data_IF_790468613619
#
_entry.id   IF_790468613619
#
_cell.length_a   1.000
_cell.length_b   1.000
_cell.length_c   1.000
_cell.angle_alpha   90.00
_cell.angle_beta   90.00
_cell.angle_gamma   90.00
#
_symmetry.space_group_name_H-M   'P 1'
#
loop_
_entity.id
_entity.type
_entity.pdbx_description
1 polymer ?
2 polymer ?
#
# COMPACT_ATOMS: atom_id res chain seq x y z
N UNK A 1 -6.04 -17.71 6.19
CA UNK A 1 -7.08 -16.66 6.37
C UNK A 1 -7.00 -15.63 5.25
N UNK A 2 -7.77 -14.56 5.38
CA UNK A 2 -7.79 -13.51 4.37
C UNK A 2 -6.49 -12.72 4.39
N UNK A 3 -6.22 -12.05 3.27
CA UNK A 3 -5.07 -11.16 3.12
C UNK A 3 -5.60 -9.83 2.64
N UNK A 4 -5.41 -8.79 3.44
CA UNK A 4 -5.95 -7.47 3.16
C UNK A 4 -4.81 -6.45 3.09
N UNK A 5 -4.79 -5.66 2.02
CA UNK A 5 -3.85 -4.54 1.92
C UNK A 5 -4.36 -3.30 2.61
N UNK A 6 -5.62 -3.28 3.03
CA UNK A 6 -6.19 -2.19 3.80
C UNK A 6 -6.89 -2.76 5.03
N UNK A 7 -6.74 -2.07 6.15
CA UNK A 7 -7.40 -2.44 7.40
C UNK A 7 -8.50 -1.44 7.69
N UNK A 8 -9.69 -1.95 7.99
CA UNK A 8 -10.87 -1.11 8.22
C UNK A 8 -11.55 -1.54 9.51
N UNK A 9 -12.33 -0.62 10.07
CA UNK A 9 -13.10 -0.94 11.27
C UNK A 9 -14.10 -2.04 10.97
N UNK A 10 -14.29 -2.93 11.94
CA UNK A 10 -15.16 -4.09 11.80
C UNK A 10 -16.62 -3.76 12.10
N UNK A 11 -16.93 -2.52 12.44
CA UNK A 11 -18.27 -2.13 12.86
C UNK A 11 -18.72 -0.92 12.06
N UNK A 12 -19.98 -0.96 11.62
CA UNK A 12 -20.57 0.15 10.87
C UNK A 12 -21.68 0.82 11.68
N UNK A 13 -22.66 0.04 12.10
CA UNK A 13 -23.75 0.53 12.93
C UNK A 13 -23.52 0.06 14.37
N UNK A 14 -24.31 0.58 15.31
CA UNK A 14 -24.13 0.26 16.71
C UNK A 14 -25.45 0.24 17.46
N UNK A 15 -25.65 -0.77 18.30
CA UNK A 15 -26.86 -0.89 19.11
C UNK A 15 -26.64 -0.28 20.48
N UNK A 16 -27.74 0.09 21.13
CA UNK A 16 -27.67 0.70 22.46
C UNK A 16 -27.63 -0.34 23.57
N UNK A 17 -27.89 -1.60 23.28
CA UNK A 17 -27.83 -2.63 24.31
C UNK A 17 -28.37 -3.94 23.78
N UNK A 18 -28.15 -4.99 24.58
CA UNK A 18 -28.63 -6.33 24.26
C UNK A 18 -28.92 -7.05 25.56
N UNK A 19 -29.82 -8.02 25.50
CA UNK A 19 -30.16 -8.81 26.67
C UNK A 19 -28.95 -9.61 27.13
N UNK A 20 -28.49 -9.46 28.36
CA UNK A 20 -27.26 -10.17 28.78
C UNK A 20 -27.33 -11.69 28.62
N UNK A 21 -28.50 -12.29 28.87
CA UNK A 21 -28.59 -13.74 28.88
C UNK A 21 -28.21 -14.37 27.54
N UNK A 22 -28.35 -13.63 26.44
CA UNK A 22 -28.05 -14.15 25.12
C UNK A 22 -26.62 -13.86 24.68
N UNK A 23 -25.81 -13.22 25.53
CA UNK A 23 -24.44 -12.88 25.17
C UNK A 23 -23.51 -13.98 25.67
N UNK A 24 -22.69 -14.51 24.77
CA UNK A 24 -21.72 -15.54 25.09
C UNK A 24 -20.32 -14.99 25.31
N UNK A 25 -19.87 -14.08 24.45
CA UNK A 25 -18.57 -13.47 24.59
C UNK A 25 -18.60 -12.07 24.00
N UNK A 26 -17.70 -11.21 24.47
CA UNK A 26 -17.60 -9.83 24.01
C UNK A 26 -16.13 -9.52 23.74
N UNK A 27 -15.87 -8.86 22.62
CA UNK A 27 -14.52 -8.47 22.22
C UNK A 27 -14.42 -6.96 22.26
N UNK A 28 -13.47 -6.45 23.03
CA UNK A 28 -13.26 -5.01 23.19
C UNK A 28 -11.91 -4.67 22.56
N UNK A 29 -11.93 -3.84 21.53
CA UNK A 29 -10.73 -3.42 20.82
C UNK A 29 -10.52 -1.92 21.05
N UNK A 30 -9.36 -1.58 21.62
CA UNK A 30 -9.02 -0.18 21.82
C UNK A 30 -8.64 0.46 20.49
N UNK A 31 -8.66 1.79 20.43
CA UNK A 31 -8.25 2.46 19.18
C UNK A 31 -6.82 2.06 18.80
N UNK A 32 -6.61 1.85 17.51
CA UNK A 32 -5.35 1.36 17.02
C UNK A 32 -5.10 1.71 15.57
N UNK A 33 -4.09 1.09 14.97
CA UNK A 33 -3.74 1.42 13.58
C UNK A 33 -4.84 1.13 12.58
N UNK A 34 -5.80 0.26 12.91
CA UNK A 34 -6.81 -0.19 11.96
C UNK A 34 -8.19 0.39 12.26
N UNK A 35 -8.32 1.26 13.26
CA UNK A 35 -9.61 1.85 13.56
C UNK A 35 -9.47 3.03 14.52
N UNK A 36 -10.17 4.13 14.22
CA UNK A 36 -10.09 5.31 15.07
C UNK A 36 -10.91 5.19 16.35
N UNK A 37 -12.04 4.51 16.30
CA UNK A 37 -12.96 4.44 17.43
C UNK A 37 -12.90 3.07 18.10
N UNK A 38 -13.29 3.03 19.37
CA UNK A 38 -13.40 1.77 20.08
C UNK A 38 -14.54 0.94 19.52
N UNK A 39 -14.33 -0.37 19.48
CA UNK A 39 -15.31 -1.31 18.93
C UNK A 39 -15.57 -2.41 19.94
N UNK A 40 -16.84 -2.60 20.30
CA UNK A 40 -17.26 -3.67 21.18
C UNK A 40 -18.17 -4.59 20.37
N UNK A 41 -17.72 -5.82 20.14
CA UNK A 41 -18.43 -6.80 19.33
C UNK A 41 -18.85 -7.94 20.24
N UNK A 42 -20.14 -8.28 20.21
CA UNK A 42 -20.70 -9.32 21.05
C UNK A 42 -21.03 -10.54 20.21
N UNK A 43 -20.56 -11.71 20.65
CA UNK A 43 -20.85 -12.97 19.99
C UNK A 43 -21.98 -13.65 20.74
N UNK A 44 -23.14 -13.75 20.10
CA UNK A 44 -24.34 -14.27 20.73
C UNK A 44 -24.26 -15.79 20.86
N UNK A 45 -25.17 -16.33 21.67
CA UNK A 45 -25.22 -17.78 21.88
C UNK A 45 -25.59 -18.53 20.61
N UNK A 46 -26.23 -17.87 19.65
CA UNK A 46 -26.67 -18.50 18.41
C UNK A 46 -25.64 -18.42 17.29
N UNK A 47 -24.46 -17.88 17.59
CA UNK A 47 -23.42 -17.75 16.58
C UNK A 47 -23.40 -16.44 15.83
N UNK A 48 -24.40 -15.59 16.03
CA UNK A 48 -24.43 -14.29 15.37
C UNK A 48 -23.59 -13.28 16.14
N UNK A 49 -22.94 -12.40 15.39
CA UNK A 49 -22.12 -11.33 15.96
C UNK A 49 -22.85 -9.99 15.82
N UNK A 50 -22.88 -9.24 16.91
CA UNK A 50 -23.57 -7.96 16.95
C UNK A 50 -22.65 -6.91 17.53
N UNK A 51 -22.83 -5.67 17.09
CA UNK A 51 -22.06 -4.54 17.56
C UNK A 51 -22.72 -3.94 18.80
N UNK A 52 -21.91 -3.35 19.67
CA UNK A 52 -22.37 -2.63 20.84
C UNK A 52 -21.68 -1.27 20.92
N UNK A 53 -22.41 -0.28 21.42
CA UNK A 53 -21.89 1.08 21.48
C UNK A 53 -21.01 1.24 22.71
N UNK A 54 -19.72 1.55 22.57
CA UNK A 54 -18.88 1.72 23.78
C UNK A 54 -19.36 2.81 24.70
N UNK A 55 -19.91 3.90 24.15
CA UNK A 55 -20.36 5.01 24.98
C UNK A 55 -21.67 4.72 25.70
N UNK A 56 -22.36 3.65 25.35
CA UNK A 56 -23.64 3.35 25.98
C UNK A 56 -23.42 3.00 27.45
N UNK A 57 -24.15 3.63 28.38
CA UNK A 57 -24.01 3.23 29.79
C UNK A 57 -24.30 1.75 30.02
N UNK A 58 -25.26 1.19 29.29
CA UNK A 58 -25.62 -0.22 29.49
C UNK A 58 -24.45 -1.12 29.10
N UNK A 59 -23.77 -0.80 28.00
CA UNK A 59 -22.71 -1.68 27.51
C UNK A 59 -21.62 -1.86 28.56
N UNK A 60 -21.21 -0.77 29.22
CA UNK A 60 -20.19 -0.87 30.25
C UNK A 60 -20.66 -1.77 31.39
N UNK A 61 -21.94 -1.64 31.78
CA UNK A 61 -22.46 -2.48 32.85
C UNK A 61 -22.45 -3.95 32.46
N UNK A 62 -22.78 -4.27 31.20
CA UNK A 62 -22.87 -5.65 30.78
C UNK A 62 -21.52 -6.34 30.91
N UNK A 63 -20.45 -5.70 30.46
CA UNK A 63 -19.13 -6.31 30.56
C UNK A 63 -18.76 -6.54 32.01
N UNK A 64 -19.12 -5.60 32.89
CA UNK A 64 -18.87 -5.77 34.31
C UNK A 64 -19.61 -6.99 34.85
N UNK A 65 -20.84 -7.22 34.37
CA UNK A 65 -21.62 -8.35 34.84
C UNK A 65 -20.93 -9.67 34.50
N UNK A 66 -20.43 -9.79 33.28
CA UNK A 66 -19.78 -11.03 32.87
C UNK A 66 -18.53 -11.29 33.69
N UNK A 67 -17.75 -10.25 33.97
CA UNK A 67 -16.47 -10.44 34.65
C UNK A 67 -16.67 -10.86 36.10
N UNK A 68 -17.90 -10.83 36.59
CA UNK A 68 -18.21 -11.23 37.96
C UNK A 68 -17.43 -12.47 38.38
N UNK B 9 -10.33 -25.44 29.08
CA UNK B 9 -10.28 -23.95 29.12
C UNK B 9 -8.92 -23.45 28.61
N UNK B 10 -8.97 -22.55 27.62
CA UNK B 10 -7.74 -22.06 27.01
C UNK B 10 -6.88 -21.28 28.00
N UNK B 11 -7.46 -20.79 29.09
CA UNK B 11 -6.72 -20.05 30.11
C UNK B 11 -6.56 -20.96 31.32
N UNK B 12 -5.33 -21.46 31.51
CA UNK B 12 -5.02 -22.37 32.61
C UNK B 12 -4.30 -21.66 33.76
N UNK B 13 -3.21 -20.95 33.46
CA UNK B 13 -2.44 -20.21 34.45
C UNK B 13 -2.49 -18.74 34.08
N UNK B 14 -3.52 -18.04 34.58
CA UNK B 14 -3.68 -16.63 34.26
C UNK B 14 -2.52 -15.82 34.81
N UNK B 15 -2.06 -14.85 34.02
CA UNK B 15 -0.97 -13.99 34.44
C UNK B 15 -1.45 -13.03 35.53
N UNK B 16 -0.47 -12.40 36.20
CA UNK B 16 -0.74 -11.45 37.27
C UNK B 16 -0.28 -10.04 36.91
N UNK B 17 0.19 -9.83 35.68
CA UNK B 17 0.59 -8.51 35.26
C UNK B 17 0.89 -8.42 33.77
N UNK B 18 0.31 -7.42 33.11
CA UNK B 18 0.54 -7.15 31.70
C UNK B 18 0.59 -5.64 31.51
N UNK B 19 1.51 -5.18 30.68
CA UNK B 19 1.66 -3.75 30.47
C UNK B 19 0.42 -3.19 29.77
N UNK B 20 -0.28 -2.23 30.37
CA UNK B 20 -1.52 -1.74 29.75
C UNK B 20 -1.35 -1.22 28.34
N UNK B 21 -0.22 -0.57 28.05
CA UNK B 21 -0.04 0.06 26.75
C UNK B 21 0.12 -0.98 25.65
N UNK B 22 0.65 -2.16 25.97
CA UNK B 22 0.95 -3.16 24.98
C UNK B 22 -0.26 -4.02 24.58
N UNK B 23 -1.37 -3.91 25.30
CA UNK B 23 -2.56 -4.70 25.00
C UNK B 23 -3.32 -4.05 23.85
N UNK B 24 -3.60 -4.84 22.82
CA UNK B 24 -4.37 -4.37 21.67
C UNK B 24 -5.86 -4.59 21.80
N UNK B 25 -6.28 -5.77 22.27
CA UNK B 25 -7.69 -6.07 22.43
C UNK B 25 -7.85 -7.16 23.47
N UNK B 26 -8.96 -7.11 24.19
CA UNK B 26 -9.28 -8.07 25.23
C UNK B 26 -10.57 -8.77 24.86
N UNK B 27 -10.56 -10.10 24.90
CA UNK B 27 -11.70 -10.93 24.57
C UNK B 27 -12.19 -11.62 25.83
N UNK B 28 -13.47 -11.46 26.15
CA UNK B 28 -14.07 -12.04 27.34
C UNK B 28 -15.04 -13.13 26.90
N UNK B 29 -14.81 -14.34 27.38
CA UNK B 29 -15.65 -15.49 26.98
C UNK B 29 -16.38 -15.98 28.21
N UNK B 30 -17.69 -15.92 28.20
CA UNK B 30 -18.45 -16.28 29.40
C UNK B 30 -18.58 -17.79 29.48
N UNK B 31 -19.08 -18.31 30.62
CA UNK B 31 -19.17 -19.76 30.81
C UNK B 31 -19.99 -20.42 29.71
N UNK B 32 -19.54 -21.60 29.29
CA UNK B 32 -20.20 -22.32 28.22
C UNK B 32 -19.86 -23.79 28.24
N UNK B 33 -20.37 -24.54 27.25
CA UNK B 33 -20.09 -25.98 27.20
C UNK B 33 -18.63 -26.32 27.09
N UNK B 34 -17.81 -25.44 26.50
CA UNK B 34 -16.39 -25.71 26.29
C UNK B 34 -15.52 -25.32 27.48
N UNK B 35 -16.09 -24.65 28.49
CA UNK B 35 -15.31 -24.28 29.67
C UNK B 35 -16.24 -23.83 30.79
N UNK B 36 -16.00 -24.32 32.00
CA UNK B 36 -16.86 -24.02 33.14
C UNK B 36 -16.44 -22.75 33.88
N UNK B 37 -15.34 -22.11 33.48
CA UNK B 37 -14.84 -20.91 34.14
C UNK B 37 -14.75 -19.76 33.14
N UNK B 38 -14.94 -18.55 33.66
CA UNK B 38 -14.83 -17.35 32.83
C UNK B 38 -13.38 -17.13 32.43
N UNK B 39 -13.18 -16.78 31.16
CA UNK B 39 -11.85 -16.60 30.58
C UNK B 39 -11.73 -15.19 30.02
N UNK B 40 -10.60 -14.54 30.28
CA UNK B 40 -10.25 -13.26 29.69
C UNK B 40 -8.94 -13.45 28.96
N UNK B 41 -8.94 -13.15 27.65
CA UNK B 41 -7.76 -13.31 26.81
C UNK B 41 -7.44 -11.95 26.19
N UNK B 42 -6.18 -11.53 26.31
CA UNK B 42 -5.71 -10.27 25.78
C UNK B 42 -4.66 -10.51 24.70
N UNK B 43 -4.85 -9.88 23.56
CA UNK B 43 -3.94 -10.00 22.43
C UNK B 43 -2.99 -8.81 22.42
N UNK B 44 -1.71 -9.07 22.68
CA UNK B 44 -0.71 -8.02 22.71
C UNK B 44 -0.39 -7.54 21.30
N UNK B 45 0.19 -6.34 21.21
CA UNK B 45 0.49 -5.74 19.93
C UNK B 45 1.47 -6.55 19.10
N UNK B 46 2.24 -7.44 19.73
CA UNK B 46 3.25 -8.24 19.03
C UNK B 46 2.71 -9.58 18.57
N UNK B 47 1.41 -9.83 18.72
CA UNK B 47 0.79 -11.06 18.29
C UNK B 47 0.70 -12.14 19.36
N UNK B 48 1.39 -11.98 20.48
CA UNK B 48 1.30 -12.95 21.56
C UNK B 48 -0.04 -12.84 22.27
N UNK B 49 -0.48 -13.96 22.82
CA UNK B 49 -1.74 -14.05 23.55
C UNK B 49 -1.46 -14.38 25.01
N UNK B 50 -2.09 -13.62 25.91
CA UNK B 50 -1.91 -13.79 27.34
C UNK B 50 -3.27 -13.79 28.03
N UNK B 51 -3.38 -14.57 29.10
CA UNK B 51 -4.62 -14.70 29.84
C UNK B 51 -4.57 -13.82 31.09
N UNK B 52 -5.64 -13.07 31.31
CA UNK B 52 -5.75 -12.19 32.48
C UNK B 52 -6.75 -12.78 33.47
N UNK B 53 -6.48 -12.54 34.75
CA UNK B 53 -7.35 -13.04 35.80
C UNK B 53 -8.66 -12.25 35.82
N UNK B 54 -9.82 -12.89 35.65
CA UNK B 54 -11.07 -12.11 35.66
C UNK B 54 -11.36 -11.45 37.00
N UNK B 55 -10.84 -11.98 38.10
CA UNK B 55 -11.12 -11.44 39.42
C UNK B 55 -10.17 -10.32 39.83
N UNK B 56 -9.13 -10.07 39.06
CA UNK B 56 -8.16 -9.03 39.43
C UNK B 56 -8.79 -7.65 39.25
N UNK B 57 -8.80 -6.81 40.28
CA UNK B 57 -9.32 -5.44 40.09
C UNK B 57 -8.57 -4.66 39.02
N UNK B 58 -7.27 -4.89 38.86
CA UNK B 58 -6.52 -4.18 37.85
C UNK B 58 -7.01 -4.53 36.46
N UNK B 59 -7.36 -5.80 36.23
CA UNK B 59 -7.88 -6.20 34.92
C UNK B 59 -9.15 -5.43 34.59
N UNK B 60 -10.05 -5.29 35.57
CA UNK B 60 -11.26 -4.51 35.34
C UNK B 60 -10.93 -3.08 34.93
N UNK B 61 -9.87 -2.52 35.50
CA UNK B 61 -9.47 -1.16 35.15
C UNK B 61 -9.11 -1.05 33.67
N UNK B 62 -8.37 -2.03 33.15
CA UNK B 62 -7.93 -1.98 31.76
C UNK B 62 -9.14 -1.98 30.83
N UNK B 63 -10.09 -2.88 31.08
CA UNK B 63 -11.30 -2.93 30.26
C UNK B 63 -12.08 -1.64 30.38
N UNK B 64 -12.25 -1.14 31.62
CA UNK B 64 -12.95 0.12 31.81
C UNK B 64 -12.20 1.27 31.15
N UNK B 65 -10.87 1.28 31.25
CA UNK B 65 -10.09 2.35 30.63
C UNK B 65 -10.26 2.34 29.11
N UNK B 66 -10.27 1.14 28.51
CA UNK B 66 -10.36 1.05 27.06
C UNK B 66 -11.69 1.60 26.55
N UNK B 67 -12.78 1.30 27.24
CA UNK B 67 -14.10 1.72 26.77
C UNK B 67 -14.27 3.23 26.82
N UNK B 68 -13.78 3.86 27.87
CA UNK B 68 -14.02 5.29 28.10
C UNK B 68 -13.07 6.18 27.31
N UNK B 69 -12.41 5.67 26.28
CA UNK B 69 -11.53 6.48 25.46
C UNK B 69 -12.27 7.68 24.88
N UNK C 90 -31.53 -6.80 15.69
CA UNK C 90 -30.06 -6.63 15.66
C UNK C 90 -29.57 -6.40 14.23
N UNK C 91 -30.05 -5.33 13.60
CA UNK C 91 -29.65 -5.04 12.23
C UNK C 91 -28.16 -4.80 12.12
N UNK C 92 -27.53 -4.30 13.18
CA UNK C 92 -26.09 -4.05 13.16
C UNK C 92 -25.34 -5.36 13.38
N UNK C 93 -24.32 -5.59 12.56
CA UNK C 93 -23.49 -6.77 12.67
C UNK C 93 -22.14 -6.48 12.03
N UNK C 94 -21.08 -7.20 12.41
CA UNK C 94 -19.77 -6.95 11.81
C UNK C 94 -19.78 -7.18 10.31
N UNK C 95 -19.03 -6.36 9.59
CA UNK C 95 -18.87 -6.50 8.14
C UNK C 95 -17.70 -7.46 7.89
N UNK C 96 -18.02 -8.75 7.92
CA UNK C 96 -16.98 -9.76 7.79
C UNK C 96 -16.29 -9.63 6.44
N UNK C 97 -14.96 -9.62 6.40
CA UNK C 97 -14.28 -9.58 5.10
C UNK C 97 -14.50 -10.86 4.32
N UNK C 98 -14.51 -10.73 2.99
CA UNK C 98 -14.69 -11.86 2.09
C UNK C 98 -13.44 -12.00 1.23
N UNK C 99 -12.82 -13.17 1.27
CA UNK C 99 -11.62 -13.46 0.51
C UNK C 99 -11.78 -14.78 -0.22
N UNK C 100 -11.28 -14.83 -1.45
CA UNK C 100 -11.33 -16.03 -2.28
C UNK C 100 -9.90 -16.50 -2.55
N UNK C 101 -9.65 -17.79 -2.34
CA UNK C 101 -8.33 -18.34 -2.55
C UNK C 101 -7.91 -18.26 -4.02
N UNK C 102 -8.88 -18.18 -4.94
CA UNK C 102 -8.56 -18.18 -6.36
C UNK C 102 -7.64 -17.01 -6.70
N UNK C 103 -7.96 -15.83 -6.17
CA UNK C 103 -7.21 -14.62 -6.53
C UNK C 103 -5.76 -14.71 -6.08
N UNK C 104 -5.53 -15.18 -4.86
CA UNK C 104 -4.22 -14.97 -4.23
C UNK C 104 -3.11 -15.73 -4.95
N UNK C 105 -3.33 -17.01 -5.26
CA UNK C 105 -2.24 -17.81 -5.83
C UNK C 105 -2.00 -17.46 -7.29
N UNK C 106 -3.06 -17.07 -8.02
CA UNK C 106 -2.86 -16.63 -9.39
C UNK C 106 -2.02 -15.36 -9.45
N UNK C 107 -2.10 -14.52 -8.42
CA UNK C 107 -1.31 -13.30 -8.39
C UNK C 107 0.17 -13.62 -8.30
N UNK C 108 0.52 -14.69 -7.60
CA UNK C 108 1.94 -15.02 -7.39
C UNK C 108 2.63 -15.26 -8.74
N UNK C 109 1.99 -16.05 -9.60
CA UNK C 109 2.58 -16.33 -10.91
C UNK C 109 2.72 -15.06 -11.73
N UNK C 110 1.68 -14.21 -11.71
CA UNK C 110 1.76 -12.94 -12.42
C UNK C 110 2.89 -12.08 -11.88
N UNK C 111 3.06 -12.03 -10.56
CA UNK C 111 4.20 -11.32 -9.98
C UNK C 111 5.52 -11.94 -10.39
N UNK C 112 5.61 -13.27 -10.38
CA UNK C 112 6.85 -13.94 -10.76
C UNK C 112 7.19 -13.70 -12.23
N UNK C 113 6.19 -13.76 -13.11
CA UNK C 113 6.46 -13.52 -14.52
C UNK C 113 6.98 -12.11 -14.76
N UNK C 114 6.39 -11.12 -14.10
CA UNK C 114 6.88 -9.75 -14.22
C UNK C 114 8.30 -9.64 -13.70
N UNK C 115 8.62 -10.38 -12.63
CA UNK C 115 9.97 -10.34 -12.07
C UNK C 115 11.00 -10.78 -13.10
N UNK C 116 10.73 -11.88 -13.79
CA UNK C 116 11.71 -12.42 -14.74
C UNK C 116 11.96 -11.44 -15.88
N UNK C 117 10.89 -10.88 -16.45
CA UNK C 117 11.05 -10.02 -17.61
C UNK C 117 11.78 -8.73 -17.25
N UNK C 118 11.39 -8.08 -16.15
CA UNK C 118 12.05 -6.84 -15.75
C UNK C 118 13.51 -7.07 -15.44
N UNK C 119 13.83 -8.17 -14.75
CA UNK C 119 15.23 -8.46 -14.43
C UNK C 119 16.05 -8.62 -15.70
N UNK C 120 15.52 -9.34 -16.69
CA UNK C 120 16.25 -9.54 -17.94
C UNK C 120 16.29 -8.26 -18.75
N UNK C 121 15.14 -7.59 -18.88
CA UNK C 121 15.08 -6.41 -19.74
C UNK C 121 15.95 -5.28 -19.24
N UNK C 122 15.90 -4.99 -17.94
CA UNK C 122 16.68 -3.89 -17.40
C UNK C 122 18.17 -4.16 -17.52
N UNK C 123 18.60 -5.41 -17.31
CA UNK C 123 20.02 -5.74 -17.42
C UNK C 123 20.53 -5.49 -18.84
N UNK C 124 19.74 -5.86 -19.84
CA UNK C 124 20.16 -5.62 -21.22
C UNK C 124 20.33 -4.13 -21.48
N UNK C 125 19.40 -3.30 -21.00
CA UNK C 125 19.54 -1.86 -21.16
C UNK C 125 20.81 -1.38 -20.47
N UNK C 126 21.06 -1.86 -19.25
CA UNK C 126 22.29 -1.51 -18.57
C UNK C 126 23.50 -2.06 -19.32
N UNK C 127 23.41 -3.29 -19.82
CA UNK C 127 24.53 -3.89 -20.53
C UNK C 127 24.87 -3.11 -21.78
N UNK C 128 23.85 -2.69 -22.53
CA UNK C 128 24.10 -2.00 -23.81
C UNK C 128 24.81 -0.68 -23.57
N UNK C 129 24.30 0.13 -22.63
CA UNK C 129 24.85 1.47 -22.44
C UNK C 129 26.26 1.40 -21.87
N UNK C 130 26.46 0.59 -20.83
CA UNK C 130 27.73 0.58 -20.12
C UNK C 130 28.85 -0.12 -20.88
N UNK C 131 28.53 -0.97 -21.86
CA UNK C 131 29.57 -1.70 -22.58
C UNK C 131 30.49 -0.73 -23.33
N UNK C 132 29.91 0.26 -24.00
CA UNK C 132 30.66 1.24 -24.77
C UNK C 132 30.41 2.62 -24.20
N UNK C 133 31.49 3.35 -23.93
CA UNK C 133 31.40 4.68 -23.31
C UNK C 133 31.45 5.81 -24.33
N UNK C 134 31.47 5.50 -25.62
CA UNK C 134 31.47 6.53 -26.65
C UNK C 134 30.03 6.91 -26.99
N UNK C 135 29.80 8.19 -27.23
CA UNK C 135 28.48 8.67 -27.57
C UNK C 135 27.47 8.52 -26.45
N UNK C 136 27.89 8.76 -25.21
CA UNK C 136 26.99 8.67 -24.06
C UNK C 136 26.21 9.97 -23.96
N UNK C 137 25.17 10.09 -24.78
CA UNK C 137 24.37 11.29 -24.84
C UNK C 137 23.63 11.51 -23.52
N UNK C 138 22.94 12.64 -23.41
CA UNK C 138 22.20 12.94 -22.19
C UNK C 138 21.14 11.89 -21.94
N UNK C 139 20.42 11.48 -22.99
CA UNK C 139 19.36 10.49 -22.81
C UNK C 139 19.91 9.18 -22.26
N UNK C 140 21.17 8.85 -22.56
CA UNK C 140 21.74 7.62 -22.04
C UNK C 140 21.81 7.63 -20.52
N UNK C 141 22.07 8.79 -19.92
CA UNK C 141 22.14 8.87 -18.46
C UNK C 141 20.75 8.68 -17.86
N UNK C 142 19.73 9.30 -18.45
CA UNK C 142 18.37 9.14 -17.94
C UNK C 142 17.94 7.68 -18.00
N UNK C 143 18.21 7.01 -19.12
CA UNK C 143 17.84 5.61 -19.24
C UNK C 143 18.61 4.76 -18.23
N UNK C 144 19.89 5.07 -18.01
CA UNK C 144 20.67 4.30 -17.06
C UNK C 144 20.07 4.36 -15.67
N UNK C 145 19.69 5.56 -15.21
CA UNK C 145 19.03 5.67 -13.92
C UNK C 145 17.67 4.98 -13.92
N UNK C 146 16.91 5.15 -15.00
CA UNK C 146 15.61 4.49 -15.08
C UNK C 146 15.75 2.98 -15.01
N UNK C 147 16.77 2.42 -15.68
CA UNK C 147 17.02 0.99 -15.60
C UNK C 147 17.35 0.58 -14.17
N UNK C 148 18.19 1.35 -13.48
CA UNK C 148 18.51 1.05 -12.09
C UNK C 148 17.28 1.18 -11.21
N UNK C 149 16.47 2.22 -11.43
CA UNK C 149 15.29 2.41 -10.61
C UNK C 149 14.31 1.25 -10.77
N UNK C 150 14.11 0.80 -12.01
CA UNK C 150 13.19 -0.32 -12.25
C UNK C 150 13.80 -1.64 -11.80
N UNK C 151 15.11 -1.79 -11.94
CA UNK C 151 15.76 -3.03 -11.52
C UNK C 151 15.62 -3.25 -10.02
N UNK C 152 15.87 -2.21 -9.23
CA UNK C 152 15.72 -2.34 -7.78
C UNK C 152 14.27 -2.60 -7.41
N UNK C 153 13.34 -1.91 -8.06
CA UNK C 153 11.93 -2.11 -7.75
C UNK C 153 11.51 -3.55 -7.98
N UNK C 154 11.94 -4.14 -9.11
CA UNK C 154 11.60 -5.54 -9.38
C UNK C 154 12.28 -6.47 -8.40
N UNK C 155 13.45 -6.07 -7.88
CA UNK C 155 14.19 -6.95 -6.98
C UNK C 155 13.41 -7.27 -5.72
N UNK C 156 12.51 -6.39 -5.31
CA UNK C 156 11.71 -6.61 -4.12
C UNK C 156 10.40 -7.35 -4.40
N UNK C 157 10.07 -7.57 -5.66
CA UNK C 157 8.81 -8.22 -5.99
C UNK C 157 8.68 -9.61 -5.37
N UNK C 158 9.69 -10.48 -5.42
CA UNK C 158 9.52 -11.82 -4.85
C UNK C 158 9.07 -11.83 -3.40
N UNK C 159 9.60 -10.92 -2.57
CA UNK C 159 9.16 -10.84 -1.19
C UNK C 159 7.72 -10.32 -1.13
N UNK C 160 7.42 -9.28 -1.91
CA UNK C 160 6.06 -8.74 -1.91
C UNK C 160 5.06 -9.78 -2.40
N UNK C 161 5.43 -10.56 -3.41
CA UNK C 161 4.51 -11.58 -3.93
C UNK C 161 4.21 -12.62 -2.87
N UNK C 162 5.24 -13.11 -2.17
CA UNK C 162 5.01 -14.10 -1.12
C UNK C 162 4.15 -13.54 0.00
N UNK C 163 4.20 -12.22 0.24
CA UNK C 163 3.38 -11.63 1.27
C UNK C 163 1.89 -11.78 0.97
N UNK C 164 1.51 -11.63 -0.30
CA UNK C 164 0.11 -11.73 -0.67
C UNK C 164 -0.44 -13.14 -0.45
N UNK C 165 0.44 -14.13 -0.30
CA UNK C 165 0.00 -15.51 -0.15
C UNK C 165 -0.56 -15.74 1.24
N UNK C 166 0.28 -15.58 2.27
CA UNK C 166 -0.12 -15.86 3.64
C UNK C 166 0.16 -14.70 4.58
N UNK C 167 0.27 -13.47 4.07
CA UNK C 167 0.52 -12.31 4.88
C UNK C 167 2.00 -12.13 5.20
N UNK C 168 2.30 -11.00 5.82
CA UNK C 168 3.67 -10.66 6.17
C UNK C 168 4.15 -11.50 7.35
N UNK C 169 4.91 -12.56 7.07
CA UNK C 169 5.47 -13.42 8.10
C UNK C 169 6.96 -13.14 8.31
N UNK C 170 7.50 -12.11 7.67
CA UNK C 170 8.94 -11.92 7.60
C UNK C 170 9.49 -11.02 8.71
N UNK C 171 8.63 -10.48 9.57
CA UNK C 171 9.08 -9.67 10.69
C UNK C 171 8.96 -8.19 10.39
N UNK C 172 9.23 -7.39 11.43
CA UNK C 172 9.08 -5.94 11.34
C UNK C 172 10.23 -5.30 10.60
N UNK C 173 11.45 -5.81 10.75
CA UNK C 173 12.61 -5.14 10.18
C UNK C 173 12.51 -5.06 8.67
N UNK C 174 12.09 -6.15 8.02
CA UNK C 174 11.97 -6.14 6.57
C UNK C 174 10.78 -5.30 6.11
N UNK C 175 9.72 -5.22 6.91
CA UNK C 175 8.58 -4.41 6.55
C UNK C 175 8.97 -2.94 6.40
N UNK C 176 10.07 -2.54 7.05
CA UNK C 176 10.58 -1.18 6.89
C UNK C 176 11.57 -1.11 5.72
N UNK C 177 12.55 -2.01 5.70
CA UNK C 177 13.57 -1.96 4.66
C UNK C 177 12.95 -2.20 3.29
N UNK C 178 12.14 -3.25 3.17
CA UNK C 178 11.54 -3.56 1.87
C UNK C 178 10.62 -2.43 1.43
N UNK C 179 9.82 -1.89 2.35
CA UNK C 179 8.92 -0.79 1.99
C UNK C 179 9.71 0.43 1.58
N UNK C 180 10.87 0.67 2.21
CA UNK C 180 11.72 1.78 1.82
C UNK C 180 12.23 1.61 0.39
N UNK C 181 12.77 0.43 0.09
CA UNK C 181 13.34 0.20 -1.23
C UNK C 181 12.28 0.28 -2.31
N UNK C 182 11.10 -0.27 -2.06
CA UNK C 182 10.04 -0.26 -3.07
C UNK C 182 9.58 1.17 -3.35
N UNK C 183 9.30 1.95 -2.30
CA UNK C 183 8.73 3.27 -2.51
C UNK C 183 9.77 4.25 -3.03
N UNK C 184 11.03 4.09 -2.61
CA UNK C 184 12.09 4.98 -3.07
C UNK C 184 12.24 4.86 -4.59
N UNK C 185 12.24 3.62 -5.09
CA UNK C 185 12.34 3.42 -6.53
C UNK C 185 11.05 3.80 -7.24
N UNK C 186 9.90 3.60 -6.60
CA UNK C 186 8.63 4.00 -7.22
C UNK C 186 8.59 5.50 -7.45
N UNK C 187 8.99 6.29 -6.45
CA UNK C 187 9.03 7.73 -6.64
C UNK C 187 10.08 8.13 -7.66
N UNK C 188 11.26 7.52 -7.60
CA UNK C 188 12.33 7.85 -8.54
C UNK C 188 11.93 7.47 -9.96
N UNK C 189 11.33 6.30 -10.13
CA UNK C 189 10.95 5.87 -11.47
C UNK C 189 10.00 6.85 -12.15
N UNK C 190 8.99 7.32 -11.41
CA UNK C 190 8.02 8.23 -11.98
C UNK C 190 8.67 9.58 -12.29
N UNK C 191 9.44 10.10 -11.34
CA UNK C 191 10.04 11.42 -11.52
C UNK C 191 11.01 11.43 -12.70
N UNK C 192 11.73 10.33 -12.94
CA UNK C 192 12.59 10.27 -14.10
C UNK C 192 11.79 10.39 -15.39
N UNK C 193 10.63 9.75 -15.46
CA UNK C 193 9.77 9.90 -16.64
C UNK C 193 9.38 11.36 -16.83
N UNK C 194 9.29 12.12 -15.74
CA UNK C 194 9.03 13.55 -15.85
C UNK C 194 10.27 14.30 -16.33
N UNK C 195 11.44 13.92 -15.80
CA UNK C 195 12.68 14.56 -16.25
C UNK C 195 12.95 14.25 -17.72
N UNK C 196 12.74 13.01 -18.14
CA UNK C 196 12.96 12.64 -19.54
C UNK C 196 12.10 13.51 -20.44
N UNK C 197 10.83 13.70 -20.07
CA UNK C 197 9.94 14.49 -20.91
C UNK C 197 10.40 15.93 -21.02
N UNK C 198 10.90 16.50 -19.92
CA UNK C 198 11.41 17.86 -19.97
C UNK C 198 12.60 17.94 -20.92
N UNK C 199 13.49 16.94 -20.86
CA UNK C 199 14.65 16.93 -21.74
C UNK C 199 14.21 16.91 -23.20
N UNK C 200 13.22 16.08 -23.53
CA UNK C 200 12.73 16.03 -24.90
C UNK C 200 12.07 17.35 -25.30
N UNK C 201 11.34 17.97 -24.37
CA UNK C 201 10.71 19.25 -24.66
C UNK C 201 11.74 20.30 -25.04
N UNK C 202 12.83 20.38 -24.28
CA UNK C 202 13.87 21.35 -24.59
C UNK C 202 14.64 20.96 -25.85
N UNK C 203 14.80 19.66 -26.10
CA UNK C 203 15.58 19.22 -27.25
C UNK C 203 14.89 19.56 -28.56
N UNK C 204 13.56 19.50 -28.60
CA UNK C 204 12.82 19.67 -29.85
C UNK C 204 12.26 21.08 -29.94
N UNK C 205 11.46 21.49 -28.94
CA UNK C 205 10.80 22.79 -29.01
C UNK C 205 11.83 23.92 -29.03
N UNK C 206 12.83 23.82 -28.16
CA UNK C 206 13.87 24.84 -28.03
C UNK C 206 15.19 24.38 -28.65
N UNK C 207 15.11 23.66 -29.78
CA UNK C 207 16.32 23.18 -30.42
C UNK C 207 17.20 24.34 -30.88
N UNK C 208 16.59 25.39 -31.41
CA UNK C 208 17.36 26.52 -31.93
C UNK C 208 18.00 27.35 -30.82
N UNK C 209 17.26 27.66 -29.77
CA UNK C 209 17.67 28.64 -28.79
C UNK C 209 18.73 28.04 -27.85
N UNK C 210 19.25 28.87 -26.95
CA UNK C 210 20.31 28.46 -26.03
C UNK C 210 19.76 27.87 -24.74
N UNK C 211 18.45 27.91 -24.53
CA UNK C 211 17.87 27.29 -23.35
C UNK C 211 18.05 25.78 -23.36
N UNK C 212 18.18 25.18 -24.54
CA UNK C 212 18.42 23.74 -24.62
C UNK C 212 19.76 23.34 -24.02
N UNK C 213 20.67 24.29 -23.85
CA UNK C 213 21.97 24.01 -23.24
C UNK C 213 21.84 23.64 -21.76
N UNK C 214 20.67 23.83 -21.17
CA UNK C 214 20.44 23.49 -19.77
C UNK C 214 20.14 22.01 -19.58
N UNK C 215 20.27 21.20 -20.63
CA UNK C 215 20.02 19.76 -20.54
C UNK C 215 21.32 18.96 -20.43
N UNK C 216 22.44 19.64 -20.16
CA UNK C 216 23.70 18.98 -19.85
C UNK C 216 23.91 18.78 -18.36
N UNK C 217 22.92 19.16 -17.54
CA UNK C 217 22.96 18.95 -16.09
C UNK C 217 22.22 17.68 -15.69
N UNK C 218 22.14 16.71 -16.61
CA UNK C 218 21.47 15.45 -16.30
C UNK C 218 22.17 14.76 -15.14
N UNK C 219 23.50 14.86 -15.09
CA UNK C 219 24.25 14.22 -14.02
C UNK C 219 23.76 14.66 -12.65
N UNK C 220 23.65 15.98 -12.45
CA UNK C 220 23.18 16.48 -11.16
C UNK C 220 21.68 16.35 -11.02
N UNK C 221 20.91 16.59 -12.10
CA UNK C 221 19.46 16.51 -11.99
C UNK C 221 19.02 15.12 -11.56
N UNK C 222 19.68 14.07 -12.07
CA UNK C 222 19.36 12.73 -11.64
C UNK C 222 19.70 12.53 -10.17
N UNK C 223 20.77 13.17 -9.70
CA UNK C 223 21.08 13.13 -8.27
C UNK C 223 19.98 13.79 -7.45
N UNK C 224 19.45 14.92 -7.94
CA UNK C 224 18.39 15.60 -7.21
C UNK C 224 17.15 14.73 -7.08
N UNK C 225 16.76 14.06 -8.17
CA UNK C 225 15.56 13.22 -8.14
C UNK C 225 15.74 12.09 -7.15
N UNK C 226 16.90 11.42 -7.18
CA UNK C 226 17.16 10.34 -6.24
C UNK C 226 17.14 10.85 -4.81
N UNK C 227 17.74 12.00 -4.55
CA UNK C 227 17.71 12.56 -3.21
C UNK C 227 16.32 12.93 -2.78
N UNK C 228 15.54 13.56 -3.67
CA UNK C 228 14.18 13.92 -3.33
C UNK C 228 13.32 12.70 -3.04
N UNK C 229 13.51 11.62 -3.79
CA UNK C 229 12.71 10.42 -3.57
C UNK C 229 12.93 9.86 -2.17
N UNK C 230 14.19 9.81 -1.72
CA UNK C 230 14.46 9.31 -0.38
C UNK C 230 13.80 10.18 0.68
N UNK C 231 13.63 11.48 0.39
CA UNK C 231 12.97 12.37 1.35
C UNK C 231 11.48 12.08 1.42
N UNK C 232 10.88 11.68 0.32
CA UNK C 232 9.45 11.40 0.27
C UNK C 232 9.09 9.99 0.74
N UNK C 233 10.09 9.15 1.01
CA UNK C 233 9.86 7.80 1.48
C UNK C 233 10.12 7.65 2.98
N UNK C 234 10.55 8.71 3.65
CA UNK C 234 10.78 8.63 5.10
C UNK C 234 9.53 8.22 5.87
N UNK C 235 8.35 8.75 5.59
CA UNK C 235 7.17 8.34 6.37
C UNK C 235 6.95 6.83 6.36
N UNK C 236 7.26 6.17 5.26
CA UNK C 236 7.15 4.71 5.22
C UNK C 236 8.10 4.08 6.22
N UNK C 237 9.34 4.58 6.29
CA UNK C 237 10.32 4.02 7.22
C UNK C 237 9.95 4.33 8.66
N UNK C 238 9.43 5.52 8.93
CA UNK C 238 9.19 5.95 10.30
C UNK C 238 7.96 5.26 10.90
N UNK C 239 6.91 5.07 10.09
CA UNK C 239 5.62 4.67 10.61
C UNK C 239 5.11 3.35 10.04
N UNK C 240 5.94 2.32 10.00
CA UNK C 240 5.51 1.02 9.50
C UNK C 240 5.93 -0.08 10.47
N UNK C 241 5.07 -1.10 10.60
CA UNK C 241 5.35 -2.26 11.42
C UNK C 241 4.32 -3.33 11.08
N UNK C 242 4.57 -4.55 11.56
CA UNK C 242 3.63 -5.64 11.37
C UNK C 242 2.46 -5.47 12.32
N UNK C 243 1.25 -5.46 11.79
CA UNK C 243 0.04 -5.22 12.57
C UNK C 243 -0.73 -6.54 12.61
N UNK C 244 -0.47 -7.32 13.67
CA UNK C 244 -1.25 -8.53 13.88
C UNK C 244 -2.71 -8.19 14.15
N UNK C 245 -3.60 -9.02 13.62
CA UNK C 245 -5.03 -8.83 13.78
C UNK C 245 -5.67 -10.18 14.04
N UNK C 246 -7.00 -10.20 14.09
CA UNK C 246 -7.76 -11.41 14.31
C UNK C 246 -8.45 -11.91 13.04
N UNK C 247 -9.21 -11.02 12.37
CA UNK C 247 -9.88 -11.42 11.14
C UNK C 247 -8.89 -11.69 10.01
N UNK C 248 -7.82 -10.90 9.94
CA UNK C 248 -6.90 -10.94 8.82
C UNK C 248 -5.53 -11.38 9.30
N UNK C 249 -4.74 -11.91 8.37
CA UNK C 249 -3.38 -12.32 8.64
C UNK C 249 -2.50 -11.08 8.79
N UNK C 250 -1.29 -11.25 9.34
CA UNK C 250 -0.44 -10.08 9.60
C UNK C 250 -0.19 -9.27 8.34
N UNK C 251 -0.14 -7.95 8.50
CA UNK C 251 0.07 -7.04 7.39
C UNK C 251 1.12 -6.01 7.77
N UNK C 252 1.89 -5.56 6.76
CA UNK C 252 2.90 -4.53 6.96
C UNK C 252 2.24 -3.16 6.77
N UNK C 253 1.47 -2.77 7.79
CA UNK C 253 0.70 -1.55 7.78
C UNK C 253 1.45 -0.46 8.53
N UNK C 254 0.81 0.70 8.71
CA UNK C 254 1.40 1.83 9.42
C UNK C 254 0.77 1.98 10.80
N UNK C 255 1.55 2.52 11.74
CA UNK C 255 1.13 2.73 13.12
C UNK C 255 1.56 4.14 13.53
N UNK C 256 0.68 5.12 13.32
CA UNK C 256 0.96 6.51 13.63
C UNK C 256 0.30 6.99 14.92
N UNK C 257 -0.34 6.10 15.66
CA UNK C 257 -0.95 6.44 16.92
C UNK C 257 -2.42 6.13 16.91
N UNK C 258 -3.12 6.61 17.94
CA UNK C 258 -4.55 6.33 18.07
C UNK C 258 -5.34 6.81 16.85
N UNK C 259 -4.92 7.93 16.25
CA UNK C 259 -5.60 8.50 15.10
C UNK C 259 -4.93 8.12 13.79
N UNK C 260 -4.38 6.90 13.72
CA UNK C 260 -3.66 6.48 12.53
C UNK C 260 -4.56 6.46 11.30
N UNK C 261 -5.86 6.22 11.49
CA UNK C 261 -6.77 6.12 10.36
C UNK C 261 -6.81 7.43 9.57
N UNK C 262 -6.91 8.55 10.28
CA UNK C 262 -6.94 9.85 9.60
C UNK C 262 -5.56 10.25 9.10
N UNK C 263 -4.53 10.02 9.92
CA UNK C 263 -3.18 10.43 9.53
C UNK C 263 -2.70 9.66 8.29
N UNK C 264 -3.04 8.39 8.19
CA UNK C 264 -2.64 7.63 7.00
C UNK C 264 -3.21 8.27 5.73
N UNK C 265 -4.43 8.78 5.80
CA UNK C 265 -5.04 9.39 4.62
C UNK C 265 -4.26 10.62 4.18
N UNK C 266 -3.79 11.43 5.13
CA UNK C 266 -2.98 12.58 4.76
C UNK C 266 -1.69 12.16 4.08
N UNK C 267 -1.03 11.12 4.60
CA UNK C 267 0.20 10.65 3.99
C UNK C 267 -0.01 10.19 2.56
N UNK C 268 -1.23 9.80 2.20
CA UNK C 268 -1.52 9.41 0.83
C UNK C 268 -1.49 10.59 -0.14
N UNK C 269 -1.45 11.82 0.38
CA UNK C 269 -1.36 12.98 -0.49
C UNK C 269 -0.03 13.01 -1.23
N UNK C 270 1.05 12.58 -0.56
CA UNK C 270 2.36 12.59 -1.19
C UNK C 270 2.41 11.72 -2.44
N UNK C 271 2.03 10.45 -2.40
CA UNK C 271 2.01 9.65 -3.64
C UNK C 271 1.04 10.19 -4.68
N UNK C 272 -0.06 10.80 -4.25
CA UNK C 272 -1.08 11.29 -5.18
C UNK C 272 -0.86 12.74 -5.59
N UNK C 273 0.18 13.39 -5.07
CA UNK C 273 0.51 14.77 -5.45
C UNK C 273 1.84 14.86 -6.17
N UNK C 274 2.91 14.30 -5.58
CA UNK C 274 4.21 14.25 -6.22
C UNK C 274 4.45 12.97 -6.99
N UNK C 275 3.44 12.10 -7.08
CA UNK C 275 3.60 10.82 -7.76
C UNK C 275 2.73 10.66 -8.97
N UNK C 276 1.54 11.28 -8.97
CA UNK C 276 0.63 11.17 -10.11
C UNK C 276 0.35 12.51 -10.76
N UNK C 277 -0.11 13.49 -9.99
CA UNK C 277 -0.58 14.74 -10.59
C UNK C 277 0.59 15.56 -11.12
N UNK C 278 1.61 15.76 -10.29
CA UNK C 278 2.75 16.59 -10.68
C UNK C 278 3.46 15.94 -11.87
N UNK C 279 3.81 14.66 -11.80
CA UNK C 279 4.41 14.03 -12.99
C UNK C 279 3.51 14.06 -14.21
N UNK C 280 2.21 13.89 -14.03
CA UNK C 280 1.30 13.89 -15.17
C UNK C 280 1.24 15.26 -15.83
N UNK C 281 1.13 16.33 -15.04
CA UNK C 281 1.05 17.66 -15.61
C UNK C 281 2.35 18.02 -16.34
N UNK C 282 3.50 17.65 -15.77
CA UNK C 282 4.77 17.92 -16.42
C UNK C 282 4.86 17.15 -17.74
N UNK C 283 4.47 15.87 -17.73
CA UNK C 283 4.54 15.07 -18.94
C UNK C 283 3.60 15.61 -20.02
N UNK C 284 2.37 15.94 -19.64
CA UNK C 284 1.41 16.40 -20.64
C UNK C 284 1.80 17.76 -21.21
N UNK C 285 2.26 18.67 -20.35
CA UNK C 285 2.70 19.98 -20.84
C UNK C 285 3.85 19.83 -21.82
N UNK C 286 4.88 19.06 -21.44
CA UNK C 286 6.04 18.90 -22.31
C UNK C 286 5.66 18.20 -23.61
N UNK C 287 5.00 17.05 -23.51
CA UNK C 287 4.56 16.35 -24.71
C UNK C 287 3.42 17.06 -25.41
N UNK C 288 2.67 17.90 -24.70
CA UNK C 288 1.61 18.67 -25.34
C UNK C 288 2.15 19.67 -26.34
N UNK C 289 3.26 20.33 -25.98
CA UNK C 289 3.85 21.31 -26.88
C UNK C 289 4.82 20.66 -27.86
N UNK C 290 5.49 19.59 -27.44
CA UNK C 290 6.37 18.88 -28.36
C UNK C 290 5.62 18.41 -29.59
N UNK C 291 4.38 17.96 -29.41
CA UNK C 291 3.59 17.50 -30.55
C UNK C 291 3.14 18.65 -31.42
N UNK C 292 3.19 19.88 -30.91
CA UNK C 292 2.78 21.03 -31.71
C UNK C 292 3.84 21.40 -32.73
N UNK C 293 5.12 21.31 -32.36
CA UNK C 293 6.19 21.58 -33.31
C UNK C 293 6.34 20.44 -34.31
N UNK C 294 6.31 19.19 -33.82
CA UNK C 294 6.40 18.06 -34.71
C UNK C 294 5.23 18.01 -35.69
N UNK C 295 4.05 18.48 -35.27
CA UNK C 295 2.91 18.53 -36.18
C UNK C 295 3.05 19.59 -37.26
N UNK C 296 4.03 20.48 -37.12
CA UNK C 296 4.25 21.56 -38.08
C UNK C 296 5.57 21.42 -38.84
N UNK C 297 6.52 20.64 -38.34
CA UNK C 297 7.79 20.48 -39.01
C UNK C 297 7.63 19.69 -40.30
N UNK C 298 8.67 19.73 -41.14
CA UNK C 298 8.65 19.10 -42.44
C UNK C 298 9.66 17.96 -42.56
N UNK C 299 9.78 17.13 -41.53
CA UNK C 299 10.68 15.99 -41.59
C UNK C 299 9.98 14.77 -42.16
N UNK C 300 10.70 13.65 -42.20
CA UNK C 300 10.16 12.40 -42.66
C UNK C 300 9.89 11.45 -41.51
N UNK C 301 10.62 11.62 -40.42
CA UNK C 301 10.47 10.80 -39.22
C UNK C 301 9.48 11.40 -38.23
N UNK C 302 8.83 12.51 -38.57
CA UNK C 302 7.84 13.09 -37.68
C UNK C 302 6.72 12.11 -37.36
N UNK C 303 6.36 11.25 -38.32
CA UNK C 303 5.22 10.37 -38.13
C UNK C 303 5.50 9.33 -37.05
N UNK C 304 6.67 8.70 -37.10
CA UNK C 304 6.99 7.71 -36.08
C UNK C 304 7.21 8.34 -34.72
N UNK C 305 7.75 9.56 -34.67
CA UNK C 305 8.00 10.21 -33.40
C UNK C 305 6.70 10.45 -32.64
N UNK C 306 5.68 10.96 -33.33
CA UNK C 306 4.41 11.23 -32.67
C UNK C 306 3.79 9.96 -32.11
N UNK C 307 3.81 8.87 -32.88
CA UNK C 307 3.23 7.62 -32.41
C UNK C 307 3.98 7.10 -31.19
N UNK C 308 5.28 7.34 -31.11
CA UNK C 308 6.03 6.95 -29.91
C UNK C 308 5.65 7.83 -28.74
N UNK C 309 5.47 9.13 -28.97
CA UNK C 309 5.07 10.03 -27.90
C UNK C 309 3.70 9.65 -27.36
N UNK C 310 2.75 9.36 -28.26
CA UNK C 310 1.42 8.96 -27.81
C UNK C 310 1.48 7.68 -26.99
N UNK C 311 2.26 6.70 -27.45
CA UNK C 311 2.36 5.44 -26.72
C UNK C 311 2.91 5.65 -25.31
N UNK C 312 3.90 6.53 -25.16
CA UNK C 312 4.49 6.78 -23.85
C UNK C 312 3.44 7.33 -22.90
N UNK C 313 2.64 8.28 -23.36
CA UNK C 313 1.65 8.91 -22.49
C UNK C 313 0.57 7.91 -22.10
N UNK C 314 0.03 7.17 -23.06
CA UNK C 314 -1.04 6.23 -22.76
C UNK C 314 -0.58 5.15 -21.81
N UNK C 315 0.65 4.63 -22.00
CA UNK C 315 1.15 3.59 -21.11
C UNK C 315 1.24 4.10 -19.69
N UNK C 316 1.65 5.37 -19.52
CA UNK C 316 1.71 5.95 -18.18
C UNK C 316 0.31 6.06 -17.57
N UNK C 317 -0.64 6.59 -18.32
CA UNK C 317 -2.00 6.75 -17.80
C UNK C 317 -2.62 5.38 -17.49
N UNK C 318 -2.43 4.41 -18.38
CA UNK C 318 -3.04 3.11 -18.19
C UNK C 318 -2.52 2.43 -16.93
N UNK C 319 -1.22 2.53 -16.67
CA UNK C 319 -0.61 1.82 -15.56
C UNK C 319 -0.99 2.45 -14.21
N UNK C 320 -1.09 3.77 -14.15
CA UNK C 320 -1.23 4.47 -12.88
C UNK C 320 -2.60 5.08 -12.64
N UNK C 321 -3.29 5.54 -13.68
CA UNK C 321 -4.59 6.18 -13.45
C UNK C 321 -5.58 5.25 -12.76
N UNK C 322 -5.75 3.99 -13.17
CA UNK C 322 -6.70 3.13 -12.45
C UNK C 322 -6.38 3.00 -10.97
N UNK C 323 -5.09 2.90 -10.62
CA UNK C 323 -4.72 2.74 -9.22
C UNK C 323 -5.08 3.99 -8.41
N UNK C 324 -4.77 5.18 -8.95
CA UNK C 324 -5.04 6.41 -8.21
C UNK C 324 -6.54 6.66 -8.06
N UNK C 325 -7.33 6.36 -9.09
CA UNK C 325 -8.77 6.55 -8.99
C UNK C 325 -9.36 5.67 -7.89
N UNK C 326 -8.92 4.42 -7.80
CA UNK C 326 -9.36 3.55 -6.72
C UNK C 326 -8.90 4.10 -5.37
N UNK C 327 -7.65 4.56 -5.30
CA UNK C 327 -7.14 5.12 -4.05
C UNK C 327 -7.94 6.34 -3.63
N UNK C 328 -8.26 7.23 -4.58
CA UNK C 328 -9.10 8.37 -4.26
C UNK C 328 -10.48 7.92 -3.80
N UNK C 329 -11.04 6.89 -4.44
CA UNK C 329 -12.33 6.37 -4.02
C UNK C 329 -12.27 5.85 -2.59
N UNK C 330 -11.18 5.17 -2.23
CA UNK C 330 -11.05 4.70 -0.85
C UNK C 330 -11.03 5.86 0.14
N UNK C 331 -10.29 6.92 -0.18
CA UNK C 331 -10.22 8.06 0.72
C UNK C 331 -11.58 8.72 0.89
N UNK C 332 -12.33 8.85 -0.21
CA UNK C 332 -13.65 9.47 -0.12
C UNK C 332 -14.59 8.64 0.75
N UNK C 333 -14.53 7.31 0.64
CA UNK C 333 -15.40 6.46 1.43
C UNK C 333 -15.12 6.60 2.92
N UNK C 334 -13.83 6.66 3.30
CA UNK C 334 -13.49 6.77 4.71
C UNK C 334 -13.98 8.08 5.31
N UNK C 335 -13.97 9.16 4.53
CA UNK C 335 -14.40 10.47 5.01
C UNK C 335 -15.91 10.64 5.00
N UNK C 336 -16.66 9.59 4.66
CA UNK C 336 -18.12 9.59 4.62
C UNK C 336 -18.68 10.47 3.51
N UNK C 337 -17.83 10.92 2.58
CA UNK C 337 -18.34 11.66 1.42
C UNK C 337 -19.22 10.76 0.57
N UNK C 338 -18.79 9.52 0.38
CA UNK C 338 -19.58 8.51 -0.34
C UNK C 338 -20.06 7.49 0.69
N UNK C 339 -21.32 7.08 0.54
CA UNK C 339 -21.92 6.17 1.50
C UNK C 339 -21.10 4.90 1.63
N UNK C 340 -20.95 4.43 2.87
CA UNK C 340 -20.16 3.24 3.16
C UNK C 340 -21.08 2.06 3.46
N UNK C 341 -20.76 0.92 2.86
CA UNK C 341 -21.50 -0.31 3.09
C UNK C 341 -20.55 -1.48 2.97
N UNK C 342 -20.97 -2.63 3.49
CA UNK C 342 -20.13 -3.82 3.45
C UNK C 342 -19.79 -4.19 2.00
N UNK C 343 -20.77 -4.08 1.09
CA UNK C 343 -20.52 -4.43 -0.30
C UNK C 343 -19.47 -3.51 -0.92
N UNK C 344 -19.57 -2.21 -0.68
CA UNK C 344 -18.61 -1.27 -1.28
C UNK C 344 -17.20 -1.55 -0.78
N UNK C 345 -17.03 -1.78 0.52
CA UNK C 345 -15.71 -2.08 1.04
C UNK C 345 -15.15 -3.35 0.40
N UNK C 346 -16.01 -4.33 0.14
CA UNK C 346 -15.56 -5.54 -0.55
C UNK C 346 -15.08 -5.23 -1.96
N UNK C 347 -15.82 -4.39 -2.68
CA UNK C 347 -15.45 -4.08 -4.07
C UNK C 347 -14.11 -3.37 -4.14
N UNK C 348 -13.90 -2.38 -3.27
CA UNK C 348 -12.67 -1.60 -3.32
C UNK C 348 -11.47 -2.49 -2.99
N UNK C 349 -11.63 -3.45 -2.07
CA UNK C 349 -10.52 -4.32 -1.71
C UNK C 349 -10.03 -5.11 -2.92
N UNK C 350 -10.95 -5.65 -3.72
CA UNK C 350 -10.55 -6.36 -4.93
C UNK C 350 -9.95 -5.40 -5.95
N UNK C 351 -10.53 -4.19 -6.07
CA UNK C 351 -10.02 -3.24 -7.05
C UNK C 351 -8.58 -2.85 -6.75
N UNK C 352 -8.27 -2.61 -5.47
CA UNK C 352 -6.90 -2.24 -5.11
C UNK C 352 -5.92 -3.35 -5.46
N UNK C 353 -6.29 -4.60 -5.18
CA UNK C 353 -5.41 -5.71 -5.48
C UNK C 353 -5.18 -5.85 -6.98
N UNK C 354 -6.25 -5.69 -7.77
CA UNK C 354 -6.13 -5.85 -9.21
C UNK C 354 -5.27 -4.75 -9.83
N UNK C 355 -5.56 -3.49 -9.48
CA UNK C 355 -4.84 -2.38 -10.08
C UNK C 355 -3.36 -2.43 -9.71
N UNK C 356 -3.04 -2.74 -8.45
CA UNK C 356 -1.64 -2.80 -8.04
C UNK C 356 -0.83 -3.72 -8.94
N UNK C 357 -1.44 -4.83 -9.39
CA UNK C 357 -0.77 -5.69 -10.36
C UNK C 357 -0.54 -4.95 -11.66
N UNK C 358 -1.54 -4.21 -12.11
CA UNK C 358 -1.41 -3.45 -13.36
C UNK C 358 -0.31 -2.40 -13.26
N UNK C 359 -0.26 -1.68 -12.14
CA UNK C 359 0.75 -0.65 -11.99
C UNK C 359 2.17 -1.18 -11.97
N UNK C 360 2.37 -2.38 -11.43
CA UNK C 360 3.70 -2.96 -11.30
C UNK C 360 4.33 -3.25 -12.66
N UNK C 361 3.53 -3.34 -13.71
CA UNK C 361 4.04 -3.65 -15.04
C UNK C 361 4.94 -2.55 -15.61
N UNK C 362 4.96 -1.37 -14.99
CA UNK C 362 5.80 -0.30 -15.50
C UNK C 362 7.28 -0.70 -15.51
N UNK C 363 7.67 -1.57 -14.57
CA UNK C 363 9.06 -2.01 -14.53
C UNK C 363 9.42 -2.91 -15.70
N UNK C 364 8.43 -3.39 -16.46
CA UNK C 364 8.67 -4.28 -17.58
C UNK C 364 8.55 -3.56 -18.92
N UNK C 365 7.55 -2.70 -19.09
CA UNK C 365 7.37 -2.02 -20.36
C UNK C 365 8.38 -0.88 -20.54
N UNK C 366 8.96 -0.39 -19.46
CA UNK C 366 9.90 0.73 -19.56
C UNK C 366 11.05 0.46 -20.51
N UNK C 367 11.77 -0.66 -20.42
CA UNK C 367 12.84 -0.92 -21.40
C UNK C 367 12.34 -0.91 -22.84
N UNK C 368 11.15 -1.46 -23.10
CA UNK C 368 10.64 -1.50 -24.45
C UNK C 368 10.18 -0.12 -24.93
N UNK C 369 9.46 0.61 -24.08
CA UNK C 369 8.85 1.87 -24.52
C UNK C 369 9.92 2.94 -24.73
N UNK C 370 10.89 3.04 -23.82
CA UNK C 370 11.84 4.14 -23.85
C UNK C 370 13.16 3.79 -24.53
N UNK C 371 13.70 2.60 -24.25
CA UNK C 371 15.05 2.25 -24.67
C UNK C 371 15.07 1.44 -25.97
N UNK C 372 14.37 0.31 -26.02
CA UNK C 372 14.48 -0.59 -27.16
C UNK C 372 13.67 -0.13 -28.36
N UNK C 373 13.12 1.09 -28.34
CA UNK C 373 12.37 1.61 -29.48
C UNK C 373 13.23 2.57 -30.27
N UNK C 374 14.54 2.58 -29.99
CA UNK C 374 15.46 3.48 -30.65
C UNK C 374 16.49 2.72 -31.48
N UNK C 375 16.92 3.33 -32.58
CA UNK C 375 17.86 2.67 -33.47
C UNK C 375 19.19 2.40 -32.77
N UNK C 376 19.67 3.36 -32.00
CA UNK C 376 20.99 3.21 -31.37
C UNK C 376 21.04 1.99 -30.47
N UNK C 377 20.04 1.83 -29.61
CA UNK C 377 20.03 0.68 -28.71
C UNK C 377 19.84 -0.62 -29.47
N UNK C 378 18.91 -0.64 -30.44
CA UNK C 378 18.68 -1.85 -31.22
C UNK C 378 19.95 -2.26 -31.95
N UNK C 379 20.58 -1.33 -32.65
CA UNK C 379 21.84 -1.64 -33.32
C UNK C 379 22.93 -1.96 -32.32
N UNK C 380 22.91 -1.29 -31.16
CA UNK C 380 23.94 -1.55 -30.15
C UNK C 380 23.89 -2.98 -29.64
N UNK C 381 22.69 -3.47 -29.35
CA UNK C 381 22.56 -4.80 -28.77
C UNK C 381 23.11 -5.87 -29.72
N UNK C 382 22.83 -5.73 -31.01
CA UNK C 382 23.32 -6.70 -31.98
C UNK C 382 24.84 -6.74 -32.01
N UNK C 383 25.47 -5.57 -32.00
CA UNK C 383 26.93 -5.51 -32.07
C UNK C 383 27.56 -6.13 -30.83
N UNK C 384 26.96 -5.90 -29.66
CA UNK C 384 27.54 -6.44 -28.43
C UNK C 384 27.53 -7.96 -28.44
N UNK C 385 26.48 -8.56 -29.02
CA UNK C 385 26.39 -10.01 -29.05
C UNK C 385 27.61 -10.63 -29.72
N UNK C 386 27.82 -10.31 -30.99
CA UNK C 386 28.98 -10.83 -31.73
C UNK C 386 28.94 -12.35 -31.80
#
# INVERSE_FOLDING_TARGET
ASVATELRCQCLQTLQGIHPKNIQSVNVKSPGPHCAQTEVIATLKNGRKACLNPASPIVKKIIEKMLNSDKSN
ASVATELRCQCLQTLQGIHPKNIQSVNVKSPGPHCAQTEVIATLKNGRKACLNPASPIVKKIIEKMLNSDKSN
MGKTIIALSYIFCLVFADYKDDDDAANFTPVNGSSGNQSVRLVTSSSLEVLFQGPGSEDFNMESDSFEDFWKGEDLSNYSYSSTLPPFLLDAAPCEPESLEINKYFVVIIYALVFLLSLLGNSLVMLVILYSRVGRSVTDVYLLNLALADLLFALTLPIWAASKVNGWIFGTFLCKVVSLLKEVNFYSGILLLACISVDRYLAIVHATRTLTQKRYLVKFICLSIWGLSLLLALPVLLFRRTVYSSNVSPACYEDMGNNTANWRMLLRILPQSFGFIVPLLIMLFCYGFTLRTLFKAHMGQKHRAMRVIFAVVLIFLLCWLPYNLVLLADTLMRTQVIQETCERRNHIDRALDATEILGILHSCLNPLIYAFIGQKFRHGLLKILAIHGLISKDSLPKDSRPSFVGSSSGHTSTTL
#
